data_IF_526498672931
#
_entry.id   IF_526498672931
#
_cell.length_a   1.000
_cell.length_b   1.000
_cell.length_c   1.000
_cell.angle_alpha   90.00
_cell.angle_beta   90.00
_cell.angle_gamma   90.00
#
_symmetry.space_group_name_H-M   'P 1'
#
loop_
_entity.id
_entity.type
_entity.pdbx_description
1 polymer ?
#
# COMPACT_ATOMS: atom_id res chain seq x y z
N UNK A 1 6.78 -11.95 -24.91
CA UNK A 1 7.95 -12.81 -24.25
C UNK A 1 7.97 -12.34 -22.82
N UNK A 2 7.11 -13.66 -22.17
CA UNK A 2 6.92 -14.04 -20.80
C UNK A 2 8.01 -13.81 -19.97
N UNK A 3 9.34 -14.74 -20.41
CA UNK A 3 10.18 -14.09 -19.37
C UNK A 3 10.74 -12.70 -19.31
N UNK A 4 11.26 -12.35 -20.78
CA UNK A 4 11.79 -10.71 -20.61
C UNK A 4 10.83 -9.91 -19.68
N UNK A 5 9.14 -9.41 -20.02
CA UNK A 5 8.21 -8.96 -19.19
C UNK A 5 8.33 -9.20 -17.52
N UNK A 6 8.76 -10.42 -16.97
CA UNK A 6 9.02 -10.80 -15.50
C UNK A 6 10.02 -10.21 -15.31
N UNK A 7 11.29 -10.22 -16.30
CA UNK A 7 12.77 -9.74 -15.47
C UNK A 7 12.27 -8.35 -15.62
N UNK A 8 11.64 -7.63 -16.53
CA UNK A 8 11.61 -5.77 -16.33
C UNK A 8 10.82 -5.67 -15.18
N UNK A 9 9.71 -6.59 -14.79
CA UNK A 9 8.65 -6.44 -13.71
C UNK A 9 9.90 -6.81 -12.33
N UNK A 10 11.00 -7.62 -12.10
CA UNK A 10 11.67 -7.96 -10.84
C UNK A 10 12.30 -6.95 -10.72
N UNK A 11 13.18 -5.92 -12.25
CA UNK A 11 14.01 -5.18 -12.02
C UNK A 11 12.90 -3.81 -11.12
N UNK A 12 11.62 -3.27 -11.31
CA UNK A 12 11.11 -2.79 -11.19
C UNK A 12 10.52 -2.61 -9.80
N UNK A 13 10.15 -3.92 -9.49
CA UNK A 13 9.91 -4.39 -7.87
C UNK A 13 11.20 -4.21 -7.27
N UNK A 14 12.30 -5.08 -7.64
CA UNK A 14 13.44 -4.09 -6.60
C UNK A 14 13.98 -3.07 -6.15
N UNK A 15 13.83 -1.92 -7.32
CA UNK A 15 14.20 -0.45 -7.47
C UNK A 15 12.91 0.22 -6.43
N UNK A 16 11.15 -0.10 -6.50
CA UNK A 16 10.48 -0.04 -5.64
C UNK A 16 10.57 -0.43 -3.92
N UNK A 17 11.47 -1.15 -4.10
CA UNK A 17 11.61 -1.94 -2.37
C UNK A 17 12.26 -1.08 -1.94
N UNK A 18 14.17 -1.04 -2.77
CA UNK A 18 14.97 0.19 -2.69
C UNK A 18 14.46 1.55 -2.33
N UNK A 19 13.27 2.29 -3.18
CA UNK A 19 13.21 3.44 -2.75
C UNK A 19 12.19 3.39 -1.53
N UNK A 20 11.51 2.19 -0.85
CA UNK A 20 11.21 2.41 0.49
C UNK A 20 12.52 2.62 1.51
N UNK A 21 13.37 1.88 1.44
CA UNK A 21 14.83 2.73 2.03
C UNK A 21 14.70 4.22 2.22
N UNK A 22 15.46 4.53 1.09
CA UNK A 22 15.28 5.94 0.17
C UNK A 22 14.59 7.08 1.14
N UNK A 23 13.46 6.71 0.91
CA UNK A 23 12.35 7.78 1.88
C UNK A 23 12.01 7.21 3.59
N UNK A 24 12.48 6.81 4.01
CA UNK A 24 12.81 6.19 5.72
C UNK A 24 11.70 5.60 5.80
N UNK A 25 11.01 4.67 4.87
CA UNK A 25 9.95 4.21 4.85
C UNK A 25 9.70 2.82 6.08
N UNK A 26 11.11 2.48 6.14
CA UNK A 26 11.35 1.05 6.72
C UNK A 26 12.57 1.22 7.19
N UNK A 27 12.66 0.24 8.44
CA UNK A 27 13.73 -0.15 9.19
C UNK A 27 13.69 -1.71 9.13
N UNK A 28 15.16 -2.11 8.97
CA UNK A 28 15.56 -3.75 8.79
C UNK A 28 15.17 -3.58 7.63
N UNK A 29 14.36 -5.12 7.91
CA UNK A 29 13.55 -5.85 6.37
C UNK A 29 11.88 -5.36 6.92
N UNK A 30 11.39 -4.66 7.31
CA UNK A 30 10.00 -4.69 7.85
C UNK A 30 9.01 -3.39 6.46
N UNK A 31 9.41 -4.18 5.65
CA UNK A 31 8.35 -3.78 4.62
C UNK A 31 8.57 -4.47 2.87
N UNK A 32 7.81 -4.52 2.17
CA UNK A 32 7.80 -5.09 1.25
C UNK A 32 6.60 -4.46 -0.11
N UNK A 33 7.76 -4.29 -1.44
CA UNK A 33 6.47 -3.84 -2.59
C UNK A 33 6.22 -5.24 -2.99
N UNK A 34 4.98 -5.45 -3.91
CA UNK A 34 5.00 -6.20 -5.15
C UNK A 34 4.33 -5.73 -6.17
N UNK A 35 4.47 -6.44 -7.35
CA UNK A 35 3.31 -5.66 -8.45
C UNK A 35 2.84 -6.72 -9.62
N UNK A 36 2.03 -6.55 -10.12
CA UNK A 36 1.42 -7.62 -10.88
C UNK A 36 1.28 -7.61 -12.46
N UNK A 37 1.63 -8.19 -13.05
CA UNK A 37 1.37 -8.85 -14.64
C UNK A 37 0.06 -9.50 -14.31
N UNK A 38 -1.02 -8.51 -15.32
CA UNK A 38 -2.18 -8.73 -15.47
C UNK A 38 -2.24 -9.41 -16.55
N UNK A 39 -1.96 -9.57 -17.55
CA UNK A 39 -1.61 -10.59 -18.34
C UNK A 39 -1.38 -12.01 -17.92
N UNK A 40 -0.39 -12.52 -17.42
CA UNK A 40 -0.30 -13.69 -16.89
C UNK A 40 -0.75 -14.06 -15.20
N UNK A 41 -1.60 -12.97 -14.87
CA UNK A 41 -1.57 -13.16 -13.49
C UNK A 41 -0.85 -13.34 -12.36
N UNK A 42 0.75 -12.97 -12.77
CA UNK A 42 1.90 -13.48 -12.12
C UNK A 42 2.14 -12.27 -11.03
N UNK A 43 2.27 -12.74 -9.66
CA UNK A 43 2.90 -11.83 -8.82
C UNK A 43 4.31 -11.26 -8.57
N UNK A 44 5.33 -10.54 -8.90
CA UNK A 44 6.71 -10.06 -8.05
C UNK A 44 6.24 -9.27 -7.02
N UNK A 45 6.91 -10.42 -5.86
CA UNK A 45 7.19 -9.71 -4.22
C UNK A 45 8.37 -9.64 -3.76
N UNK A 46 9.16 -8.98 -2.79
CA UNK A 46 10.54 -8.78 -2.41
C UNK A 46 10.27 -10.49 -1.95
N UNK A 47 11.42 -10.77 -1.45
CA UNK A 47 11.96 -12.16 -0.67
C UNK A 47 11.72 -12.19 0.43
N UNK A 48 11.17 -13.00 1.97
CA UNK A 48 11.32 -12.95 2.86
C UNK A 48 12.64 -12.73 3.40
N UNK A 49 12.82 -12.20 4.58
CA UNK A 49 13.83 -12.00 5.34
C UNK A 49 15.21 -11.57 4.63
N UNK A 50 15.07 -11.14 3.42
CA UNK A 50 16.55 -10.44 2.78
C UNK A 50 16.44 -9.09 3.00
N UNK A 51 17.59 -8.80 2.98
CA UNK A 51 18.08 -7.35 3.65
C UNK A 51 18.36 -6.71 2.50
N UNK A 52 17.34 -5.39 2.62
CA UNK A 52 17.58 -4.49 1.22
C UNK A 52 19.07 -4.14 0.36
N UNK A 53 20.11 -4.28 2.02
CA UNK A 53 21.84 -3.70 0.92
C UNK A 53 22.11 -5.13 0.22
N UNK A 54 21.32 -6.70 0.87
CA UNK A 54 21.18 -7.57 0.00
C UNK A 54 21.52 -8.10 -1.54
N UNK A 55 20.18 -7.39 -1.38
CA UNK A 55 19.18 -7.92 -2.04
C UNK A 55 19.15 -7.50 -3.77
N UNK A 56 19.08 -8.66 -4.74
CA UNK A 56 19.23 -8.46 -6.06
C UNK A 56 17.93 -8.48 -6.74
N UNK A 57 17.89 -8.19 -8.18
CA UNK A 57 16.75 -8.18 -8.78
C UNK A 57 16.28 -9.33 -8.86
N UNK A 58 17.19 -10.46 -9.12
CA UNK A 58 17.10 -11.86 -9.36
C UNK A 58 16.59 -12.76 -8.49
N UNK A 59 16.31 -11.79 -7.00
CA UNK A 59 16.02 -12.84 -5.60
C UNK A 59 14.38 -12.08 -5.41
N UNK A 60 13.91 -11.45 -6.42
CA UNK A 60 12.62 -11.29 -6.43
C UNK A 60 11.62 -12.52 -6.65
N UNK A 61 10.55 -13.09 -6.20
CA UNK A 61 9.92 -14.33 -6.05
C UNK A 61 8.87 -13.89 -6.99
N UNK A 62 8.61 -14.96 -8.03
CA UNK A 62 7.25 -15.05 -8.57
C UNK A 62 6.57 -16.22 -7.99
N UNK A 63 5.22 -15.69 -7.85
CA UNK A 63 3.54 -16.35 -7.20
C UNK A 63 2.50 -16.08 -8.14
N UNK A 64 1.70 -17.47 -8.24
CA UNK A 64 0.48 -17.18 -8.97
C UNK A 64 -0.90 -16.63 -7.47
N UNK A 65 -1.38 -15.79 -8.17
CA UNK A 65 -3.33 -15.11 -7.47
C UNK A 65 -3.35 -16.34 -6.57
N UNK A 66 -2.93 -17.71 -6.51
CA UNK A 66 -3.02 -18.87 -5.41
C UNK A 66 -2.11 -18.90 -4.39
N UNK A 67 -1.41 -17.87 -4.44
CA UNK A 67 0.36 -17.44 -3.50
C UNK A 67 1.12 -18.70 -3.72
N UNK A 68 0.84 -19.65 -4.46
CA UNK A 68 2.51 -20.56 -5.23
C UNK A 68 3.10 -19.70 -5.60
N UNK A 69 4.09 -20.17 -5.03
CA UNK A 69 5.95 -19.89 -6.10
C UNK A 69 6.08 -20.49 -7.37
N UNK A 70 5.91 -19.82 -8.40
CA UNK A 70 6.67 -19.88 -9.53
C UNK A 70 7.45 -19.99 -10.18
N UNK A 71 8.24 -19.28 -9.32
CA UNK A 71 9.91 -19.14 -10.26
C UNK A 71 10.13 -18.00 -9.01
N UNK A 72 11.88 -18.72 -8.44
CA UNK A 72 12.63 -18.11 -7.07
C UNK A 72 13.40 -18.99 -6.58
N UNK A 73 14.07 -18.77 -6.12
CA UNK A 73 15.06 -19.56 -5.17
C UNK A 73 14.62 -19.37 -3.59
N UNK A 74 14.08 -17.92 -3.15
CA UNK A 74 14.40 -17.91 -2.10
C UNK A 74 12.63 -17.98 -1.74
N UNK A 75 12.03 -17.88 -0.52
CA UNK A 75 10.61 -17.77 0.41
C UNK A 75 10.30 -16.41 0.02
N UNK A 76 9.13 -16.24 -1.10
CA UNK A 76 8.58 -14.97 -1.20
C UNK A 76 8.01 -14.27 0.60
N UNK A 77 8.35 -12.90 0.47
CA UNK A 77 7.41 -12.50 1.86
C UNK A 77 6.21 -13.09 2.34
N UNK A 78 6.02 -13.43 3.35
CA UNK A 78 5.26 -13.89 4.54
C UNK A 78 4.08 -13.23 4.29
N UNK A 79 4.10 -11.78 3.95
CA UNK A 79 2.89 -10.99 3.46
C UNK A 79 2.26 -10.96 2.21
N UNK A 80 2.69 -12.12 1.50
CA UNK A 80 2.06 -12.18 -0.17
C UNK A 80 0.12 -12.97 0.00
N UNK A 81 0.70 -13.70 0.87
CA UNK A 81 -1.40 -13.73 0.85
C UNK A 81 -2.15 -12.25 1.04
N UNK A 82 -1.86 -11.66 2.12
CA UNK A 82 -2.45 -10.12 2.15
C UNK A 82 -2.35 -9.30 0.74
N UNK A 83 -1.58 -9.40 -0.43
CA UNK A 83 -0.72 -8.82 -1.40
C UNK A 83 -2.03 -9.70 -2.67
N UNK A 84 -1.99 -10.78 -2.43
CA UNK A 84 -2.79 -11.52 -3.50
C UNK A 84 -4.28 -11.28 -3.90
N UNK A 85 -4.57 -11.10 -1.86
CA UNK A 85 -5.92 -11.01 -1.28
C UNK A 85 -6.46 -9.45 -2.26
N UNK A 86 -5.43 -8.66 -2.35
CA UNK A 86 -5.91 -7.19 -2.73
C UNK A 86 -5.88 -6.88 -4.32
N UNK A 87 -4.54 -7.76 -5.12
CA UNK A 87 -5.06 -7.83 -6.44
C UNK A 87 -6.35 -8.22 -6.90
N UNK A 88 -6.62 -9.87 -6.14
CA UNK A 88 -8.18 -10.30 -6.69
C UNK A 88 -8.79 -9.61 -6.12
N UNK A 89 -9.47 -8.81 -5.32
CA UNK A 89 -10.24 -7.54 -5.03
C UNK A 89 -10.39 -6.32 -5.74
N UNK A 90 -9.49 -5.70 -6.37
CA UNK A 90 -8.97 -4.30 -6.44
C UNK A 90 -8.43 -4.95 -8.15
N UNK A 91 -8.96 -5.62 -9.30
CA UNK A 91 -8.39 -5.33 -10.76
C UNK A 91 -7.68 -3.92 -11.03
N UNK A 92 -7.94 -3.05 -10.64
CA UNK A 92 -7.25 -2.20 -11.24
C UNK A 92 -6.03 -1.95 -10.71
N UNK A 93 -5.22 -2.00 -9.91
CA UNK A 93 -4.30 -2.19 -9.36
C UNK A 93 -3.17 -2.94 -10.06
N UNK A 94 -1.52 -2.14 -9.94
CA UNK A 94 -1.23 -3.00 -10.51
C UNK A 94 0.69 -3.45 -9.50
N UNK A 95 0.68 -2.80 -8.32
CA UNK A 95 1.21 -2.47 -7.53
C UNK A 95 0.83 -2.72 -5.80
N UNK A 96 1.36 -3.17 -5.07
CA UNK A 96 1.00 -3.07 -3.30
C UNK A 96 2.35 -2.58 -2.36
N UNK A 97 2.59 -2.07 -1.94
CA UNK A 97 3.18 -1.54 -0.69
C UNK A 97 2.74 -1.78 0.57
N UNK A 98 3.31 -2.65 1.68
CA UNK A 98 2.93 -2.67 2.92
C UNK A 98 4.62 -2.44 3.96
N UNK A 99 4.20 -1.31 5.09
CA UNK A 99 5.44 -0.82 5.70
C UNK A 99 4.74 -0.79 7.22
N UNK A 100 5.71 -0.70 7.93
CA UNK A 100 5.52 -0.10 9.55
C UNK A 100 6.21 1.04 9.82
N UNK A 101 6.03 2.22 8.59
CA UNK A 101 6.64 3.51 8.42
C UNK A 101 5.82 4.09 10.11
N UNK A 102 6.52 5.51 11.21
CA UNK A 102 5.79 5.19 12.29
C UNK A 102 4.52 6.36 12.31
N UNK A 103 4.62 7.22 11.64
CA UNK A 103 3.37 7.83 11.60
C UNK A 103 2.49 7.26 10.67
N UNK A 104 2.05 6.46 9.74
CA UNK A 104 0.77 5.94 9.46
C UNK A 104 0.82 4.72 10.36
N UNK A 105 1.65 3.93 10.85
CA UNK A 105 1.59 2.89 12.00
C UNK A 105 0.86 3.53 13.29
N UNK A 106 1.50 4.90 13.89
CA UNK A 106 0.92 5.05 14.72
C UNK A 106 -0.88 5.18 14.61
N UNK A 107 -1.23 6.08 13.77
CA UNK A 107 -2.83 6.02 13.80
C UNK A 107 -3.51 4.60 13.49
N UNK A 108 -2.52 3.35 12.77
CA UNK A 108 -3.27 2.25 12.67
C UNK A 108 -3.26 1.29 14.12
N UNK A 109 -2.04 1.93 14.80
CA UNK A 109 -2.25 1.57 16.29
C UNK A 109 -3.27 2.00 17.43
N UNK A 110 -3.67 3.13 16.73
CA UNK A 110 -4.80 4.21 17.41
C UNK A 110 -6.12 3.83 16.83
N UNK A 111 -5.94 2.85 16.21
CA UNK A 111 -7.24 2.51 15.50
C UNK A 111 -8.21 3.43 14.81
N UNK A 112 -7.20 4.30 14.31
CA UNK A 112 -8.11 5.53 13.70
C UNK A 112 -8.12 5.71 12.49
N UNK A 113 -8.76 6.11 11.30
CA UNK A 113 -8.71 6.86 9.83
C UNK A 113 -8.27 8.61 9.89
N UNK A 114 -7.40 8.64 9.40
CA UNK A 114 -6.87 9.68 9.02
C UNK A 114 -7.26 10.56 8.07
N UNK A 115 -8.35 12.14 9.18
CA UNK A 115 -9.25 12.28 8.42
C UNK A 115 -8.46 13.30 7.32
N UNK A 116 -9.04 13.50 6.31
CA UNK A 116 -8.68 14.48 4.87
C UNK A 116 -9.04 16.16 5.70
N UNK A 117 -7.88 16.68 6.23
CA UNK A 117 -7.85 17.73 6.62
C UNK A 117 -6.87 18.57 6.01
N UNK A 118 -6.19 18.63 4.67
CA UNK A 118 -5.27 19.51 3.86
C UNK A 118 -5.17 19.20 3.03
N UNK A 119 -4.81 20.34 1.76
CA UNK A 119 -4.72 19.89 0.57
C UNK A 119 -3.65 18.59 -0.01
N UNK A 120 -2.49 18.67 0.70
CA UNK A 120 -1.52 17.78 0.28
C UNK A 120 -2.73 15.96 0.12
N UNK A 121 -3.41 15.97 0.99
CA UNK A 121 -4.01 14.37 1.41
C UNK A 121 -4.82 14.31 0.51
N UNK A 122 -5.77 15.44 0.14
CA UNK A 122 -6.88 16.02 -1.09
C UNK A 122 -6.31 15.66 -2.20
N UNK A 123 -5.04 16.23 -2.43
CA UNK A 123 -4.73 15.31 -4.04
C UNK A 123 -4.54 14.07 -4.42
N UNK A 124 -3.81 13.14 -3.09
CA UNK A 124 -3.78 12.35 -3.75
C UNK A 124 -5.57 10.92 -2.96
N UNK A 125 -5.53 11.49 -1.77
CA UNK A 125 -7.27 10.67 -1.64
C UNK A 125 -8.02 11.77 -1.44
N UNK A 126 -9.17 11.08 -2.27
CA UNK A 126 -10.49 11.95 -2.15
C UNK A 126 -11.09 11.68 -0.75
N UNK A 127 -11.23 10.63 0.44
CA UNK A 127 -11.63 10.73 1.59
C UNK A 127 -10.47 10.37 2.90
N UNK A 128 -10.74 9.92 3.65
CA UNK A 128 -9.97 10.07 5.18
C UNK A 128 -9.10 8.31 4.40
N UNK A 129 -8.28 8.58 4.92
CA UNK A 129 -7.24 7.12 4.79
C UNK A 129 -7.92 6.33 6.07
N UNK A 130 -8.98 5.14 5.63
CA UNK A 130 -9.37 4.24 6.10
C UNK A 130 -8.70 3.25 7.08
N UNK A 131 -8.45 3.11 8.53
CA UNK A 131 -8.38 1.82 9.29
C UNK A 131 -9.73 0.87 9.17
N UNK A 132 -9.39 -0.41 9.29
CA UNK A 132 -9.48 -1.76 9.53
C UNK A 132 -10.42 -1.58 10.80
N UNK A 133 -11.40 -2.56 11.31
CA UNK A 133 -12.00 -3.43 11.93
C UNK A 133 -10.80 -4.43 12.89
N UNK A 134 -11.00 -4.47 14.12
CA UNK A 134 -10.52 -5.74 14.97
C UNK A 134 -10.96 -7.09 14.18
N UNK A 135 -9.16 -7.29 14.23
CA UNK A 135 -9.82 -8.81 13.48
C UNK A 135 -10.37 -9.71 14.89
N UNK A 136 -11.16 -10.73 14.42
CA UNK A 136 -11.56 -11.70 15.33
C UNK A 136 -10.50 -12.70 15.73
N UNK A 137 -10.66 -13.35 17.15
CA UNK A 137 -9.56 -14.57 17.56
C UNK A 137 -9.93 -15.60 16.02
N UNK A 138 -10.70 -15.81 15.51
CA UNK A 138 -10.59 -16.82 14.07
C UNK A 138 -9.65 -16.49 13.09
N UNK A 139 -9.73 -15.23 12.59
CA UNK A 139 -8.99 -14.63 11.69
C UNK A 139 -7.34 -14.41 12.29
N UNK A 140 -7.18 -14.33 13.35
CA UNK A 140 -6.08 -14.26 14.16
C UNK A 140 -5.13 -15.34 13.76
N UNK A 141 -5.86 -16.18 14.55
CA UNK A 141 -5.42 -18.13 14.67
C UNK A 141 -5.57 -18.65 13.53
N UNK A 142 -5.84 -18.26 12.53
CA UNK A 142 -6.36 -18.78 11.26
C UNK A 142 -5.60 -18.61 10.14
N UNK A 143 -5.38 -18.25 8.81
CA UNK A 143 -4.62 -17.80 7.93
C UNK A 143 -4.63 -16.66 7.85
N UNK A 144 -3.79 -16.20 8.77
CA UNK A 144 -3.34 -14.74 9.25
C UNK A 144 -3.35 -13.50 8.63
N UNK A 145 -2.31 -13.70 7.41
CA UNK A 145 -1.92 -13.02 6.63
C UNK A 145 -3.28 -12.67 5.22
N UNK A 146 -3.50 -14.06 5.03
CA UNK A 146 -5.00 -14.05 4.28
C UNK A 146 -5.94 -13.54 4.72
N UNK A 147 -6.27 -13.48 5.71
CA UNK A 147 -7.09 -12.63 6.48
C UNK A 147 -7.11 -11.12 6.80
N UNK A 148 -5.79 -10.97 7.03
CA UNK A 148 -5.36 -9.46 7.07
C UNK A 148 -5.85 -8.92 5.58
N UNK A 149 -5.91 -9.31 4.84
CA UNK A 149 -6.31 -8.60 3.27
C UNK A 149 -7.46 -9.18 3.25
N UNK A 150 -8.74 -9.78 3.97
CA UNK A 150 -9.98 -9.93 3.93
C UNK A 150 -10.05 -8.69 4.65
N UNK A 151 -9.95 -8.07 5.45
CA UNK A 151 -10.22 -7.38 6.58
C UNK A 151 -9.85 -5.62 5.81
N UNK A 152 -9.00 -5.96 4.86
CA UNK A 152 -8.70 -4.67 4.13
C UNK A 152 -9.78 -4.38 3.03
N UNK A 153 -10.83 -5.57 2.02
CA UNK A 153 -11.26 -5.50 1.49
C UNK A 153 -12.97 -5.41 2.24
N UNK A 154 -12.87 -5.95 3.58
CA UNK A 154 -14.20 -5.40 3.87
C UNK A 154 -14.23 -3.89 4.58
N UNK A 155 -13.23 -3.71 4.95
CA UNK A 155 -13.07 -1.57 5.42
C UNK A 155 -13.70 -1.12 4.04
N UNK A 156 -13.22 -1.53 2.63
CA UNK A 156 -13.35 -0.81 1.29
C UNK A 156 -14.76 -1.44 0.68
N UNK A 157 -15.71 -2.07 0.85
CA UNK A 157 -16.90 -1.89 0.98
C UNK A 157 -17.64 -0.73 0.93
N UNK A 158 -18.74 -0.34 -0.46
CA UNK A 158 -18.30 1.14 -0.80
C UNK A 158 -17.41 2.33 -0.70
N UNK A 159 -15.96 1.78 -0.84
CA UNK A 159 -14.96 2.75 -1.25
C UNK A 159 -14.76 2.09 -2.64
N UNK A 160 -13.57 3.39 -3.16
CA UNK A 160 -13.29 3.23 -4.42
C UNK A 160 -11.88 2.90 -4.34
N UNK A 161 -10.80 1.96 -4.61
CA UNK A 161 -9.60 1.64 -4.08
C UNK A 161 -8.37 2.83 -4.72
N UNK A 162 -9.07 2.99 -6.38
CA UNK A 162 -8.66 3.78 -7.30
C UNK A 162 -8.62 5.62 -6.63
N UNK A 163 -9.80 5.51 -5.98
CA UNK A 163 -9.87 7.42 -5.38
C UNK A 163 -9.14 6.92 -3.86
N UNK A 164 -9.03 5.73 -3.23
CA UNK A 164 -8.28 5.81 -2.13
C UNK A 164 -7.61 5.02 -1.85
N UNK A 165 -6.26 5.35 -2.96
CA UNK A 165 -5.37 3.73 -2.77
C UNK A 165 -4.08 3.52 -1.56
N UNK A 166 -4.86 3.26 -0.52
CA UNK A 166 -4.25 2.63 0.97
C UNK A 166 -5.11 2.76 2.31
N UNK A 167 -4.66 2.22 2.82
CA UNK A 167 -5.22 1.46 4.34
C UNK A 167 -4.37 1.73 5.36
N UNK A 168 -5.17 1.60 6.96
CA UNK A 168 -4.49 1.26 7.82
C UNK A 168 -5.20 -0.04 8.68
N UNK A 169 -4.34 -0.86 8.89
CA UNK A 169 -4.60 -1.81 9.01
C UNK A 169 -4.42 -2.10 11.04
N UNK A 170 -5.32 -1.90 11.65
CA UNK A 170 -5.66 -1.67 12.63
C UNK A 170 -4.74 -2.46 14.00
N UNK A 171 -3.92 -1.87 14.56
CA UNK A 171 -2.93 -1.80 15.64
C UNK A 171 -1.19 -2.64 14.93
N UNK A 172 -1.42 -2.81 13.25
CA UNK A 172 -0.45 -2.79 12.72
C UNK A 172 0.21 -2.50 11.74
N UNK A 173 -0.04 -1.43 10.70
CA UNK A 173 -0.06 -0.64 9.73
C UNK A 173 -0.36 -0.04 8.46
N UNK A 174 0.32 0.26 7.32
CA UNK A 174 -0.35 0.93 6.48
C UNK A 174 0.14 -0.13 5.60
N UNK A 175 -1.17 -0.24 4.24
CA UNK A 175 -1.02 -0.71 3.05
C UNK A 175 -1.06 0.33 1.79
N UNK A 176 -0.17 0.34 0.84
CA UNK A 176 -0.80 1.32 -0.35
C UNK A 176 -0.42 0.47 -1.40
N UNK A 177 -1.21 1.29 -2.29
CA UNK A 177 -1.36 0.12 -4.24
C UNK A 177 -1.46 1.63 -4.91
N UNK A 178 -1.35 1.34 -6.18
CA UNK A 178 -1.65 2.16 -7.71
C UNK A 178 -1.73 1.20 -8.37
N UNK A 179 -0.99 1.58 -9.78
CA UNK A 179 -0.91 1.45 -10.82
C UNK A 179 -0.04 0.56 -11.31
N UNK A 180 1.08 0.39 -10.73
CA UNK A 180 2.42 0.32 -10.86
C UNK A 180 2.90 0.04 -9.60
N UNK A 181 4.22 -1.05 -9.70
CA UNK A 181 5.09 -0.23 -7.95
C UNK A 181 5.44 0.75 -7.93
N UNK A 182 5.89 1.79 -8.73
CA UNK A 182 6.21 2.68 -8.23
C UNK A 182 4.98 3.81 -7.98
N UNK A 183 3.76 3.97 -8.06
CA UNK A 183 2.84 4.13 -7.91
C UNK A 183 2.24 4.25 -6.43
N UNK A 184 2.46 2.70 -6.22
CA UNK A 184 2.08 2.45 -4.97
C UNK A 184 3.18 3.03 -3.69
N UNK A 185 4.70 2.61 -3.90
CA UNK A 185 5.67 3.61 -3.42
C UNK A 185 5.48 5.03 -3.15
N UNK A 186 5.10 5.66 -3.99
CA UNK A 186 4.43 7.33 -4.11
C UNK A 186 3.39 7.29 -2.82
N UNK A 187 2.45 6.51 -3.45
CA UNK A 187 1.26 6.70 -2.43
C UNK A 187 1.68 6.17 -0.70
N UNK A 188 2.42 5.39 -0.44
CA UNK A 188 3.09 5.16 0.65
C UNK A 188 4.44 6.40 1.38
N UNK A 189 4.42 6.98 0.68
CA UNK A 189 5.12 8.31 1.15
C UNK A 189 4.13 9.11 1.45
N UNK A 190 3.35 9.32 0.55
CA UNK A 190 2.04 10.35 0.74
C UNK A 190 1.43 10.00 2.13
N UNK A 191 0.98 8.38 2.24
CA UNK A 191 0.25 8.18 3.44
C UNK A 191 1.39 8.52 4.70
N UNK A 192 2.38 8.23 4.65
CA UNK A 192 3.37 8.47 5.85
C UNK A 192 3.69 10.14 6.48
N UNK A 193 3.52 11.07 5.51
CA UNK A 193 3.69 12.29 5.20
C UNK A 193 1.97 12.91 5.70
N UNK A 194 1.47 12.55 5.07
CA UNK A 194 -0.33 12.62 5.28
C UNK A 194 -0.34 12.66 7.14
N UNK A 195 -0.26 11.37 7.41
CA UNK A 195 0.26 10.99 9.20
C UNK A 195 0.38 11.39 9.83
N UNK A 196 2.29 12.40 9.11
CA UNK A 196 2.52 12.94 10.25
C UNK A 196 1.89 14.77 10.18
N UNK A 197 1.64 15.06 9.30
CA UNK A 197 0.84 16.12 9.02
C UNK A 197 -0.80 16.15 10.04
N UNK A 198 -1.15 15.32 9.56
CA UNK A 198 -2.56 15.40 10.80
C UNK A 198 -1.91 15.30 12.43
N UNK A 199 -0.87 14.57 12.97
CA UNK A 199 -0.58 14.15 14.24
C UNK A 199 -0.13 16.00 14.42
N UNK A 200 0.77 16.52 13.63
CA UNK A 200 1.34 17.67 14.51
C UNK A 200 -0.03 18.68 14.41
N UNK A 201 -0.72 18.78 13.27
CA UNK A 201 -1.75 19.70 13.07
C UNK A 201 -2.94 19.38 14.47
N UNK A 202 -3.33 18.21 14.94
CA UNK A 202 -3.98 17.93 15.87
C UNK A 202 -3.24 18.63 17.59
N UNK A 203 -2.27 17.82 17.32
CA UNK A 203 -1.81 18.91 18.28
C UNK A 203 -1.45 20.53 18.69
N UNK A 204 -1.57 20.88 17.40
CA UNK A 204 -1.66 22.43 17.83
C UNK A 204 -3.21 22.68 17.52
N UNK A 205 -4.28 22.38 17.03
CA UNK A 205 -5.64 22.77 17.26
C UNK A 205 -6.55 21.42 17.21
N UNK A 206 -6.47 20.50 18.24
CA UNK A 206 -7.57 19.31 18.46
C UNK A 206 -9.02 19.47 17.78
N UNK A 207 -9.58 21.34 17.34
CA UNK A 207 -10.93 21.52 17.32
C UNK A 207 -10.56 21.90 15.74
N UNK A 208 -9.74 21.47 14.22
CA UNK A 208 -9.48 21.86 13.08
C UNK A 208 -10.61 21.49 12.55
N UNK A 209 -10.97 21.94 11.24
CA UNK A 209 -11.79 21.75 9.75
C UNK A 209 -11.43 21.64 8.72
N UNK A 210 -11.78 20.81 7.77
CA UNK A 210 -11.36 21.02 6.66
C UNK A 210 -12.43 21.55 5.35
N UNK A 211 -12.04 22.87 5.10
CA UNK A 211 -13.19 23.08 4.02
C UNK A 211 -13.63 22.06 2.58
N UNK A 212 -14.52 21.76 2.75
CA UNK A 212 -14.92 20.57 1.73
C UNK A 212 -15.17 20.83 0.48
N UNK A 213 -15.03 21.74 -0.19
CA UNK A 213 -14.78 22.68 -1.44
C UNK A 213 -13.21 22.36 -1.66
N UNK A 214 -12.19 22.70 -0.95
CA UNK A 214 -11.19 22.82 -1.27
C UNK A 214 -10.82 20.88 -1.21
N UNK A 215 -11.00 20.20 -0.47
CA UNK A 215 -11.23 18.53 -0.60
C UNK A 215 -11.14 18.24 -2.34
N UNK A 216 -12.95 18.92 -2.51
CA UNK A 216 -13.20 18.14 -4.35
C UNK A 216 -12.21 19.35 -5.43
N UNK A 217 -11.43 20.53 -4.43
CA UNK A 217 -10.97 20.91 -5.69
C UNK A 217 -10.01 20.54 -6.30
N UNK A 218 -9.11 20.02 -4.92
CA UNK A 218 -7.79 19.12 -5.06
C UNK A 218 -7.53 17.99 -5.09
N UNK A 219 -8.76 17.30 -5.05
CA UNK A 219 -8.82 16.37 -5.79
C UNK A 219 -9.16 15.78 -7.47
N UNK A 220 -10.34 16.54 -7.68
CA UNK A 220 -10.47 16.96 -9.34
C UNK A 220 -9.75 17.64 -9.93
N UNK A 221 -8.81 18.33 -9.46
CA UNK A 221 -7.22 18.54 -10.27
C UNK A 221 -6.33 17.61 -10.68
N UNK A 222 -6.40 16.79 -10.03
CA UNK A 222 -5.27 15.41 -9.97
C UNK A 222 -5.68 14.41 -11.03
N UNK A 223 -6.84 14.24 -10.69
CA UNK A 223 -8.34 12.85 -10.54
C UNK A 223 -9.48 13.77 -11.81
N UNK A 224 -10.12 12.58 -12.55
CA UNK A 224 -11.15 12.63 -13.01
C UNK A 224 -10.79 13.28 -14.45
N UNK A 225 -12.22 13.66 -15.51
CA UNK A 225 -11.97 14.29 -16.84
C UNK A 225 -11.30 15.66 -17.02
N UNK A 226 -11.32 16.31 -16.04
CA UNK A 226 -10.82 17.70 -16.08
C UNK A 226 -9.38 18.11 -15.23
N UNK A 227 -8.60 17.14 -14.95
CA UNK A 227 -7.72 17.16 -14.51
C UNK A 227 -6.71 18.12 -14.98
N UNK A 228 -5.86 18.69 -14.37
CA UNK A 228 -4.81 19.62 -15.07
C UNK A 228 -3.38 20.02 -14.17
N UNK A 229 -3.37 19.22 -12.88
CA UNK A 229 -2.36 18.91 -12.10
C UNK A 229 -1.56 17.89 -11.64
N UNK A 230 -0.56 17.05 -11.76
CA UNK A 230 0.04 16.47 -11.36
C UNK A 230 -0.47 14.88 -11.83
N UNK A 231 -0.40 14.83 -13.27
CA UNK A 231 -0.57 13.47 -13.87
C UNK A 231 0.59 13.00 -14.46
#
# INVERSE_FOLDING_TARGET
NIIIMLEELKEKVFHANLELVKHGLVIFTWGNVSAIDRETELVVIKPSGVSYDDMKAEDMVVVDLDGKVVEGRLKPSSDTPTHVVLYKAFPEIGGVVHTHSTYATAWAQAGCDIPNIGTTHADYFHDAIPCTADMTEAEVKGAYELETGNVIVKRFEGLNPVHTPGVLVKNHGPFSWGKDAHDAVHNAVVMEQVAKMASIAYAVNPNLTMNPLLVEKHFSRKHGPNAYYGQ
#
